data_IF_768970394671
#
_entry.id   IF_768970394671
#
_cell.length_a   1.000
_cell.length_b   1.000
_cell.length_c   1.000
_cell.angle_alpha   90.00
_cell.angle_beta   90.00
_cell.angle_gamma   90.00
#
_symmetry.space_group_name_H-M   'P 1'
#
loop_
_entity.id
_entity.type
_entity.pdbx_description
1 polymer ?
#
# COMPACT_ATOMS: atom_id res chain seq x y z
N UNK A 1 -6.11 7.87 18.96
CA UNK A 1 -4.51 7.21 18.10
C UNK A 1 -3.60 6.86 19.38
N UNK A 2 -3.45 7.59 20.19
CA UNK A 2 -2.88 7.09 21.44
C UNK A 2 -2.98 6.38 22.48
N UNK A 3 -4.32 5.97 22.31
CA UNK A 3 -4.85 5.10 23.80
C UNK A 3 -4.53 3.71 22.99
N UNK A 4 -4.28 3.11 21.75
CA UNK A 4 -4.16 2.17 20.91
C UNK A 4 -2.59 2.43 20.26
N UNK A 5 -2.30 3.14 20.39
CA UNK A 5 -0.99 3.07 20.78
C UNK A 5 -0.23 2.51 22.13
N UNK A 6 -0.95 2.57 23.01
CA UNK A 6 -0.12 2.24 24.61
C UNK A 6 -0.88 0.91 24.49
N UNK A 7 -1.56 0.54 24.23
CA UNK A 7 -2.35 -0.98 23.78
C UNK A 7 -1.21 -1.78 23.16
N UNK A 8 -0.60 -1.30 22.15
CA UNK A 8 -0.18 -2.05 20.71
C UNK A 8 1.33 -1.61 20.42
N UNK A 9 1.09 -1.67 18.93
CA UNK A 9 2.79 -1.34 18.70
C UNK A 9 2.70 -0.35 17.86
N UNK A 10 3.73 0.43 17.50
CA UNK A 10 3.68 1.81 16.86
C UNK A 10 4.86 1.96 16.13
N UNK A 11 4.25 1.86 14.46
CA UNK A 11 5.08 1.82 13.46
C UNK A 11 5.39 3.06 13.57
N UNK A 12 6.63 3.78 13.88
CA UNK A 12 7.20 5.56 14.11
C UNK A 12 7.54 5.38 12.14
N UNK A 13 8.00 4.30 11.78
CA UNK A 13 8.31 4.57 10.27
C UNK A 13 7.76 4.13 9.30
N UNK A 14 6.44 3.62 8.67
CA UNK A 14 5.76 3.46 8.33
C UNK A 14 5.49 4.06 7.27
N UNK A 15 5.85 3.41 5.65
CA UNK A 15 5.97 4.72 4.55
C UNK A 15 5.01 3.61 3.48
N UNK A 16 4.44 4.46 2.80
CA UNK A 16 4.13 3.98 1.14
C UNK A 16 4.35 3.65 0.29
N UNK A 17 4.29 2.48 0.05
CA UNK A 17 5.23 1.84 -1.22
C UNK A 17 5.12 2.49 -2.40
N UNK A 18 4.25 3.07 -2.30
CA UNK A 18 3.97 4.19 -3.55
C UNK A 18 2.74 5.20 -3.97
N UNK A 19 3.11 6.21 -4.57
CA UNK A 19 1.87 7.42 -4.44
C UNK A 19 1.51 7.55 -5.99
N UNK A 20 0.92 8.38 -6.44
CA UNK A 20 -0.64 8.61 -5.72
C UNK A 20 -1.44 7.14 -5.28
N UNK A 21 -2.83 7.90 -5.20
CA UNK A 21 -3.95 6.75 -4.36
C UNK A 21 -3.91 5.54 -4.89
N UNK A 22 -4.08 5.68 -5.90
CA UNK A 22 -4.47 3.95 -6.87
C UNK A 22 -2.92 2.94 -6.81
N UNK A 23 -1.63 3.32 -7.15
CA UNK A 23 -0.16 2.82 -6.91
C UNK A 23 -0.35 2.51 -5.48
N UNK A 24 -0.54 3.42 -4.51
CA UNK A 24 -0.48 2.91 -3.00
C UNK A 24 -1.19 1.46 -2.54
N UNK A 25 -2.22 1.98 -2.73
CA UNK A 25 -3.76 0.77 -2.91
C UNK A 25 -3.11 -0.35 -3.59
N UNK A 26 -2.79 -0.20 -4.42
CA UNK A 26 -2.27 -1.68 -5.06
C UNK A 26 -1.21 -2.70 -4.33
N UNK A 27 -0.08 -1.26 -3.69
CA UNK A 27 1.38 -2.03 -3.26
C UNK A 27 0.63 -2.90 -1.92
N UNK A 28 -0.50 -2.06 -1.29
CA UNK A 28 -0.87 -2.71 0.02
C UNK A 28 -1.78 -3.68 -0.03
N UNK A 29 -2.86 -3.78 -1.00
CA UNK A 29 -3.64 -5.17 -1.27
C UNK A 29 -2.87 -6.42 -1.85
N UNK A 30 -1.93 -6.14 -2.82
CA UNK A 30 -1.05 -6.95 -3.24
C UNK A 30 0.31 -7.47 -2.11
N UNK A 31 0.47 -6.61 -1.10
CA UNK A 31 1.84 -7.15 -0.53
C UNK A 31 2.55 -6.79 -1.43
N UNK A 32 2.78 -6.33 -2.47
CA UNK A 32 4.32 -5.92 -3.87
C UNK A 32 4.96 -5.01 -4.17
N UNK A 33 6.11 -4.55 -4.12
CA UNK A 33 6.27 -3.32 -4.92
C UNK A 33 5.72 -3.29 -5.89
N UNK A 34 5.35 -1.54 -6.38
CA UNK A 34 4.79 -1.18 -7.65
C UNK A 34 5.68 -1.73 -8.72
N UNK A 35 7.06 -1.98 -8.86
CA UNK A 35 7.55 -3.01 -10.41
C UNK A 35 7.28 -4.11 -10.20
N UNK A 36 6.60 -4.53 -9.25
CA UNK A 36 5.78 -5.90 -9.41
C UNK A 36 4.42 -5.94 -10.01
N UNK A 37 3.17 -5.50 -8.96
CA UNK A 37 1.94 -4.99 -9.29
C UNK A 37 1.94 -4.24 -10.73
N UNK A 38 2.68 -3.50 -11.03
CA UNK A 38 2.82 -2.26 -12.32
C UNK A 38 1.46 -1.34 -12.08
N UNK A 39 1.13 -1.32 -10.99
CA UNK A 39 0.09 -0.27 -11.02
C UNK A 39 0.52 1.67 -10.64
N UNK A 40 0.93 2.01 -12.20
CA UNK A 40 2.35 3.15 -12.32
C UNK A 40 1.70 4.62 -11.79
N UNK A 41 0.48 4.91 -11.80
CA UNK A 41 -0.62 6.23 -11.75
C UNK A 41 -1.95 5.44 -11.61
N UNK A 42 -2.74 6.73 -10.57
CA UNK A 42 -4.30 6.68 -11.10
C UNK A 42 -4.78 6.12 -12.34
N UNK A 43 -5.45 4.85 -12.42
CA UNK A 43 -6.26 4.87 -13.45
C UNK A 43 -5.53 3.32 -14.47
N UNK A 44 -4.27 3.32 -13.97
CA UNK A 44 -3.38 2.06 -14.43
C UNK A 44 -4.28 0.80 -14.00
N UNK A 45 -4.07 0.24 -14.31
CA UNK A 45 -5.03 -1.41 -14.44
C UNK A 45 -4.53 -2.16 -13.34
N UNK A 46 -4.95 -2.64 -12.38
CA UNK A 46 -4.77 -4.02 -11.63
C UNK A 46 -4.95 -4.87 -12.10
N UNK A 47 -3.53 -5.94 -12.41
CA UNK A 47 -3.60 -7.35 -13.15
C UNK A 47 -4.55 -7.96 -12.79
N UNK A 48 -5.99 -8.88 -13.52
CA UNK A 48 -6.56 -10.04 -12.50
C UNK A 48 -6.15 -11.12 -11.64
N UNK A 49 -4.96 -11.19 -11.67
CA UNK A 49 -4.40 -12.28 -10.63
C UNK A 49 -4.45 -12.09 -9.59
N UNK A 50 -4.69 -10.52 -9.59
CA UNK A 50 -4.43 -10.08 -7.96
C UNK A 50 -6.21 -10.01 -7.62
N UNK A 51 -7.06 -10.10 -7.95
CA UNK A 51 -8.23 -10.17 -7.32
C UNK A 51 -8.50 -11.77 -7.29
#
# INVERSE_FOLDING_TARGET
>A
MDRLCVEGVRLARHYSQAAPCAPGRAALYTGTYQMNNRVVANGSPLAERFD
#
